data_IF_921941628614
#
_entry.id   IF_921941628614
#
_cell.length_a   1.000
_cell.length_b   1.000
_cell.length_c   1.000
_cell.angle_alpha   90.00
_cell.angle_beta   90.00
_cell.angle_gamma   90.00
#
_symmetry.space_group_name_H-M   'P 1'
#
loop_
_entity.id
_entity.type
_entity.pdbx_description
1 polymer ?
#
# COMPACT_ATOMS: atom_id res chain seq x y z
N UNK A 1 -19.12 14.00 2.04
CA UNK A 1 -18.64 12.86 3.15
C UNK A 1 -17.34 12.43 2.52
N UNK A 2 -16.39 12.30 2.83
CA UNK A 2 -15.25 11.51 1.94
C UNK A 2 -15.60 10.05 1.92
N UNK A 3 -16.09 9.37 0.65
CA UNK A 3 -16.38 7.65 1.06
C UNK A 3 -14.74 7.12 0.71
N UNK A 4 -14.68 5.81 1.32
CA UNK A 4 -13.81 5.54 1.98
C UNK A 4 -14.13 3.63 1.27
N UNK A 5 -13.12 2.79 0.52
CA UNK A 5 -12.75 1.65 0.16
C UNK A 5 -11.64 1.27 0.77
N UNK A 6 -11.57 0.34 1.71
CA UNK A 6 -10.52 -0.04 2.16
C UNK A 6 -10.24 -1.28 1.24
N UNK A 7 -8.98 -1.41 1.17
CA UNK A 7 -8.21 -2.28 0.70
C UNK A 7 -7.48 -3.31 1.92
N UNK A 8 -8.27 -4.72 1.67
CA UNK A 8 -7.59 -5.31 2.75
C UNK A 8 -6.86 -6.72 2.32
N UNK A 9 -5.80 -7.63 3.40
CA UNK A 9 -5.36 -8.62 2.84
C UNK A 9 -5.41 -8.72 4.33
N UNK A 10 -5.24 -10.81 4.59
CA UNK A 10 -5.16 -11.81 5.36
C UNK A 10 -3.40 -11.78 6.01
N UNK A 11 -3.72 -11.70 6.91
CA UNK A 11 -1.84 -12.24 7.77
C UNK A 11 -1.85 -13.65 7.79
N UNK A 12 -0.57 -14.28 7.93
CA UNK A 12 -0.91 -15.68 8.52
C UNK A 12 -1.40 -16.18 9.13
N UNK A 13 -2.18 -15.35 9.99
CA UNK A 13 -2.49 -15.93 11.13
C UNK A 13 -4.20 -15.79 10.75
N UNK A 14 -4.42 -15.22 9.62
CA UNK A 14 -6.05 -14.84 9.52
C UNK A 14 -6.53 -13.42 9.80
N UNK A 15 -6.00 -12.60 9.99
CA UNK A 15 -6.37 -11.58 10.73
C UNK A 15 -6.11 -10.37 9.73
N UNK A 16 -7.34 -9.88 9.18
CA UNK A 16 -7.58 -9.07 8.17
C UNK A 16 -6.94 -7.68 8.59
N UNK A 17 -6.15 -7.03 7.81
CA UNK A 17 -5.46 -5.50 7.86
C UNK A 17 -5.54 -4.42 6.74
N UNK A 18 -5.73 -3.52 6.78
CA UNK A 18 -5.61 -2.17 5.77
C UNK A 18 -4.52 -2.42 4.86
N UNK A 19 -4.22 -2.60 3.57
CA UNK A 19 -3.17 -2.58 2.97
C UNK A 19 -2.84 -1.20 2.17
N UNK A 20 -4.00 -0.93 2.02
CA UNK A 20 -4.56 0.69 0.73
C UNK A 20 -5.76 1.14 1.11
N UNK A 21 -5.76 2.05 0.39
CA UNK A 21 -7.08 2.61 0.28
C UNK A 21 -7.78 3.19 -1.51
N UNK A 22 -8.86 3.03 -1.84
CA UNK A 22 -9.37 4.20 -2.31
C UNK A 22 -10.79 4.98 -2.10
N UNK A 23 -10.59 6.12 -2.25
CA UNK A 23 -10.65 7.11 -1.65
C UNK A 23 -11.55 8.51 -2.75
N UNK A 24 -12.66 8.59 -2.29
CA UNK A 24 -13.95 9.48 -3.14
C UNK A 24 -13.44 10.69 -2.29
N UNK A 25 -13.24 12.51 -2.27
CA UNK A 25 -13.21 13.47 -2.03
C UNK A 25 -13.65 14.07 -3.05
N UNK A 26 -14.24 15.36 -2.48
CA UNK A 26 -14.48 16.45 -3.06
C UNK A 26 -15.51 16.55 -4.30
N UNK A 27 -16.01 15.68 -4.20
CA UNK A 27 -17.36 15.44 -5.12
C UNK A 27 -18.17 16.10 -4.79
N UNK A 28 -18.41 16.87 -6.54
CA UNK A 28 -19.41 17.64 -7.08
C UNK A 28 -20.02 17.21 -8.00
N UNK A 29 -20.89 17.90 -8.89
CA UNK A 29 -21.53 17.45 -10.20
C UNK A 29 -20.45 17.79 -11.11
N UNK A 30 -19.85 18.86 -11.24
CA UNK A 30 -18.64 18.82 -12.22
C UNK A 30 -17.23 17.66 -12.02
N UNK A 31 -16.97 17.41 -10.54
CA UNK A 31 -15.64 16.92 -10.63
C UNK A 31 -15.49 16.29 -9.02
N UNK A 32 -14.88 15.44 -9.07
CA UNK A 32 -14.32 14.55 -8.06
C UNK A 32 -12.52 14.03 -7.80
N UNK A 33 -12.19 13.58 -6.69
CA UNK A 33 -10.76 13.42 -6.55
C UNK A 33 -11.06 12.06 -5.93
N UNK A 34 -10.16 11.31 -6.76
CA UNK A 34 -9.74 9.92 -6.78
C UNK A 34 -8.47 9.44 -6.01
N UNK A 35 -8.33 9.07 -4.65
CA UNK A 35 -6.98 8.53 -4.28
C UNK A 35 -6.94 6.87 -4.29
N UNK A 36 -5.56 6.64 -4.43
CA UNK A 36 -5.16 5.32 -4.70
C UNK A 36 -4.21 5.51 -3.81
N UNK A 37 -4.08 4.96 -2.55
CA UNK A 37 -2.91 4.90 -1.76
C UNK A 37 -2.46 3.87 -0.96
N UNK A 38 -1.69 3.15 -0.62
CA UNK A 38 -0.95 1.98 -0.08
C UNK A 38 -0.93 0.73 -1.39
N UNK A 39 -0.99 -0.70 -0.87
CA UNK A 39 -1.31 -1.58 -2.01
C UNK A 39 -2.50 -1.64 -2.71
N UNK A 40 -2.38 -1.77 -3.58
CA UNK A 40 -3.57 -2.53 -4.56
C UNK A 40 -3.90 -4.01 -4.58
N UNK A 41 -4.70 -3.98 -3.82
CA UNK A 41 -5.20 -5.52 -3.60
C UNK A 41 -6.59 -5.98 -3.90
N UNK A 42 -6.69 -6.85 -4.88
CA UNK A 42 -8.00 -7.29 -5.40
C UNK A 42 -7.81 -8.74 -5.39
N UNK A 43 -7.56 -9.63 -4.62
CA UNK A 43 -7.65 -11.11 -4.59
C UNK A 43 -8.96 -11.19 -4.62
N UNK A 44 -9.60 -11.35 -5.91
CA UNK A 44 -10.70 -12.34 -6.35
C UNK A 44 -10.62 -13.78 -5.27
N UNK A 45 -10.49 -13.62 -4.36
CA UNK A 45 -10.61 -15.43 -3.34
C UNK A 45 -11.30 -15.66 -3.62
N UNK A 46 -11.20 -17.26 -4.69
CA UNK A 46 -12.41 -17.89 -5.34
C UNK A 46 -13.94 -18.02 -4.41
N UNK A 47 -14.16 -18.95 -5.04
CA UNK A 47 -15.98 -19.16 -4.03
C UNK A 47 -15.75 -19.09 -2.55
N UNK A 48 -14.29 -19.73 -1.96
CA UNK A 48 -13.94 -20.14 -0.66
C UNK A 48 -14.15 -18.53 0.18
N UNK A 49 -13.91 -17.50 -0.32
CA UNK A 49 -13.93 -16.34 0.20
C UNK A 49 -15.13 -15.77 0.31
N UNK A 50 -16.42 -16.05 -0.68
CA UNK A 50 -17.33 -15.49 -0.40
C UNK A 50 -17.82 -15.92 1.28
N UNK A 51 -16.82 -16.47 2.00
CA UNK A 51 -17.35 -16.82 3.53
C UNK A 51 -16.86 -15.79 4.40
N UNK A 52 -15.94 -14.98 4.04
CA UNK A 52 -15.71 -13.91 4.64
C UNK A 52 -16.18 -12.33 4.60
N UNK A 53 -17.09 -11.71 5.16
CA UNK A 53 -17.98 -10.91 4.40
C UNK A 53 -17.08 -8.84 4.07
N UNK A 54 -15.63 -9.15 4.78
CA UNK A 54 -14.57 -7.99 4.69
C UNK A 54 -13.80 -8.09 3.78
N UNK A 55 -13.95 -9.40 2.72
CA UNK A 55 -12.92 -9.50 1.53
C UNK A 55 -13.49 -8.35 0.45
N UNK A 56 -12.98 -7.41 -0.54
CA UNK A 56 -13.13 -6.91 -1.58
C UNK A 56 -13.15 -7.27 -2.69
N UNK A 57 -14.08 -7.36 -3.43
CA UNK A 57 -13.92 -8.18 -4.47
C UNK A 57 -13.79 -6.86 -6.02
N UNK A 58 -13.10 -7.17 -7.20
CA UNK A 58 -13.19 -6.57 -8.11
C UNK A 58 -14.81 -5.58 -8.43
N UNK A 59 -15.48 -6.63 -8.12
CA UNK A 59 -17.38 -5.81 -8.14
C UNK A 59 -17.15 -4.64 -7.11
N UNK A 60 -16.79 -5.02 -6.19
CA UNK A 60 -16.87 -3.83 -4.92
C UNK A 60 -16.36 -2.75 -5.47
N UNK A 61 -15.00 -3.14 -5.98
CA UNK A 61 -14.38 -1.63 -6.74
C UNK A 61 -15.15 -0.87 -7.46
N UNK A 62 -15.74 -1.65 -8.66
CA UNK A 62 -16.59 -1.10 -9.67
C UNK A 62 -17.67 -0.32 -9.10
N UNK A 63 -18.55 -0.99 -8.05
CA UNK A 63 -19.48 -0.55 -7.03
C UNK A 63 -19.20 0.72 -6.68
N UNK A 64 -18.14 0.92 -6.38
CA UNK A 64 -17.42 2.06 -5.52
C UNK A 64 -17.24 3.30 -6.71
N UNK A 65 -16.51 2.74 -7.73
CA UNK A 65 -16.17 3.40 -8.82
C UNK A 65 -17.20 4.50 -9.88
N UNK A 66 -18.51 3.10 -9.71
CA UNK A 66 -20.06 3.57 -9.95
C UNK A 66 -20.34 4.81 -9.32
N UNK A 67 -19.88 5.09 -8.22
CA UNK A 67 -20.44 6.20 -7.82
C UNK A 67 -19.93 7.51 -8.06
N UNK A 68 -19.14 7.61 -9.23
CA UNK A 68 -19.07 8.45 -9.84
C UNK A 68 -19.42 9.29 -11.24
N UNK A 69 -20.12 8.29 -11.22
CA UNK A 69 -21.14 8.33 -13.00
C UNK A 69 -21.72 9.46 -12.62
N UNK A 70 -21.51 10.70 -13.70
CA UNK A 70 -22.49 11.76 -14.31
C UNK A 70 -21.33 13.00 -13.82
N UNK A 71 -20.50 12.16 -13.20
CA UNK A 71 -19.26 13.83 -13.13
C UNK A 71 -18.45 13.98 -14.54
N UNK A 72 -18.08 15.42 -14.78
CA UNK A 72 -17.46 15.44 -16.21
C UNK A 72 -16.55 15.45 -16.09
N UNK A 73 -15.51 15.02 -15.21
CA UNK A 73 -13.89 15.42 -14.56
C UNK A 73 -13.60 14.32 -13.03
N UNK A 74 -12.79 13.33 -13.15
CA UNK A 74 -11.67 13.05 -12.32
C UNK A 74 -10.45 13.35 -11.96
N UNK A 75 -9.71 13.65 -11.46
CA UNK A 75 -8.37 13.81 -10.74
C UNK A 75 -8.59 12.82 -9.80
N UNK A 76 -7.00 11.76 -10.46
CA UNK A 76 -6.92 10.71 -9.97
C UNK A 76 -5.66 10.84 -9.25
N UNK A 77 -5.25 10.53 -7.65
CA UNK A 77 -4.14 10.99 -6.73
C UNK A 77 -3.60 9.39 -6.58
N UNK A 78 -2.58 9.33 -7.34
CA UNK A 78 -1.75 7.68 -6.99
C UNK A 78 -0.34 8.15 -5.68
N UNK A 79 -0.54 7.18 -4.98
CA UNK A 79 0.50 7.46 -4.17
C UNK A 79 0.62 5.72 -3.42
N UNK A 80 0.86 4.86 -4.53
CA UNK A 80 1.20 3.26 -4.38
C UNK A 80 2.33 2.23 -4.71
N UNK A 81 2.77 1.58 -4.11
CA UNK A 81 4.08 0.60 -4.28
C UNK A 81 3.16 -0.49 -5.36
N UNK A 82 2.10 -0.57 -5.70
CA UNK A 82 1.86 -2.02 -7.08
C UNK A 82 0.98 -2.80 -5.62
N UNK A 83 0.78 -3.67 -6.48
CA UNK A 83 -0.05 -5.00 -6.17
C UNK A 83 -0.37 -5.97 -6.97
N UNK A 84 -1.80 -6.26 -7.06
CA UNK A 84 -2.25 -7.19 -7.46
C UNK A 84 -2.34 -6.80 -9.25
N UNK A 85 -2.08 -7.56 -10.06
CA UNK A 85 -2.03 -6.80 -11.46
C UNK A 85 -3.50 -7.43 -11.70
N UNK A 86 -4.62 -7.84 -11.66
CA UNK A 86 -6.09 -8.31 -12.39
C UNK A 86 -6.25 -7.28 -11.48
N UNK A 87 -6.59 -6.87 -10.76
CA UNK A 87 -6.70 -6.08 -10.15
C UNK A 87 -6.61 -4.46 -10.32
N UNK A 88 -5.52 -4.13 -10.78
CA UNK A 88 -5.14 -2.76 -11.36
C UNK A 88 -5.55 -2.71 -12.71
N UNK A 89 -5.55 -3.70 -13.69
CA UNK A 89 -5.83 -3.97 -14.99
C UNK A 89 -7.19 -3.64 -14.87
N UNK A 90 -8.34 -4.11 -14.49
CA UNK A 90 -9.47 -4.07 -13.57
C UNK A 90 -10.02 -2.67 -13.31
N UNK A 91 -9.09 -1.98 -12.46
CA UNK A 91 -9.33 -0.27 -12.18
C UNK A 91 -9.31 0.76 -13.50
N UNK A 92 -7.51 0.26 -14.51
CA UNK A 92 -7.58 1.08 -15.32
C UNK A 92 -8.79 1.12 -16.39
N UNK A 93 -9.24 -0.44 -16.47
CA UNK A 93 -10.38 -0.72 -17.72
C UNK A 93 -11.55 0.39 -17.25
N UNK A 94 -11.96 0.19 -16.06
CA UNK A 94 -12.98 0.99 -15.55
C UNK A 94 -12.67 2.41 -15.48
N UNK A 95 -11.86 3.26 -15.22
CA UNK A 95 -11.31 4.61 -15.33
C UNK A 95 -11.34 4.84 -16.22
N UNK A 96 -10.90 3.75 -18.04
CA UNK A 96 -10.72 4.12 -19.20
C UNK A 96 -12.02 4.22 -19.68
N UNK A 97 -13.39 3.52 -18.92
CA UNK A 97 -14.42 3.41 -20.20
C UNK A 97 -15.46 4.73 -19.37
N UNK A 98 -14.87 5.05 -18.33
CA UNK A 98 -15.72 6.38 -17.70
C UNK A 98 -15.78 7.83 -19.02
N UNK A 99 -17.01 7.96 -18.51
CA UNK A 99 -17.33 9.29 -19.68
C UNK A 99 -16.39 10.52 -19.04
N UNK A 100 -15.95 11.23 -17.38
CA UNK A 100 -15.62 11.71 -17.58
C UNK A 100 -13.80 12.06 -18.36
N UNK A 101 -13.03 13.03 -17.89
CA UNK A 101 -12.13 13.13 -17.99
C UNK A 101 -11.19 12.95 -16.97
N UNK A 102 -9.99 12.49 -17.55
CA UNK A 102 -9.24 11.51 -16.24
C UNK A 102 -8.28 12.22 -16.10
N UNK A 103 -7.69 12.98 -14.95
CA UNK A 103 -6.69 13.56 -14.63
C UNK A 103 -5.54 13.03 -13.53
N UNK A 104 -4.39 11.91 -14.15
CA UNK A 104 -3.59 11.80 -13.04
C UNK A 104 -2.59 12.08 -12.36
N UNK A 105 -2.52 12.28 -11.11
CA UNK A 105 -1.27 13.03 -10.31
C UNK A 105 -1.05 11.85 -9.43
N UNK A 106 0.38 11.90 -9.68
CA UNK A 106 1.30 10.97 -8.80
C UNK A 106 1.81 12.11 -8.01
N UNK A 107 1.45 11.31 -6.54
CA UNK A 107 1.48 12.28 -5.88
C UNK A 107 3.33 11.77 -4.92
N UNK A 108 3.43 10.78 -5.05
CA UNK A 108 5.01 10.39 -4.50
C UNK A 108 5.64 9.07 -5.24
N UNK A 109 4.95 8.06 -5.03
CA UNK A 109 5.05 6.38 -6.07
C UNK A 109 4.04 6.39 -6.82
N UNK A 110 4.56 5.70 -8.21
CA UNK A 110 3.41 5.21 -9.19
C UNK A 110 4.06 3.72 -9.13
N UNK A 111 4.63 2.30 -8.79
CA UNK A 111 5.34 1.83 -8.82
C UNK A 111 4.37 0.54 -9.13
N UNK A 112 5.45 -0.99 -10.32
CA UNK A 112 4.28 -1.76 -10.58
C UNK A 112 2.71 -1.28 -11.30
N UNK A 113 2.10 -2.52 -10.66
CA UNK A 113 0.43 -1.81 -10.97
C UNK A 113 -0.18 -0.70 -10.97
N UNK A 114 0.67 0.20 -9.98
CA UNK A 114 -0.27 1.25 -9.85
C UNK A 114 0.35 2.27 -10.98
N UNK A 115 1.50 1.91 -12.01
CA UNK A 115 1.75 2.91 -13.00
C UNK A 115 1.14 2.22 -14.30
N UNK A 116 0.60 1.37 -14.38
CA UNK A 116 -0.55 0.74 -15.02
C UNK A 116 -2.10 1.92 -15.12
N UNK A 117 -2.06 2.12 -13.87
CA UNK A 117 -3.63 2.51 -13.20
C UNK A 117 -3.61 4.17 -13.59
N UNK A 118 -1.97 4.47 -13.49
CA UNK A 118 -2.04 5.75 -13.89
C UNK A 118 -2.09 6.37 -15.42
N UNK A 119 -1.61 5.26 -16.63
CA UNK A 119 -2.27 4.97 -17.79
C UNK A 119 -3.39 4.86 -18.07
N UNK A 120 -4.33 5.01 -17.31
CA UNK A 120 -5.58 5.56 -17.32
C UNK A 120 -6.01 6.86 -17.49
N UNK A 121 -5.43 7.73 -17.63
CA UNK A 121 -5.67 9.05 -17.73
C UNK A 121 -5.02 10.06 -18.65
N UNK A 122 -6.59 10.60 -19.01
CA UNK A 122 -6.18 11.62 -20.44
C UNK A 122 -4.69 12.15 -20.28
N UNK A 123 -4.85 12.94 -18.95
CA UNK A 123 -3.82 13.64 -19.03
C UNK A 123 -2.79 13.08 -17.42
N UNK A 124 -1.81 13.08 -17.96
CA UNK A 124 -0.99 12.31 -16.59
C UNK A 124 0.23 13.02 -16.14
N UNK A 125 0.43 13.48 -15.01
CA UNK A 125 1.14 14.55 -14.60
C UNK A 125 1.74 13.70 -13.06
N UNK A 126 3.29 13.94 -13.29
CA UNK A 126 4.41 13.21 -12.53
C UNK A 126 5.39 14.37 -12.15
N UNK A 127 5.19 15.05 -10.77
CA UNK A 127 6.13 16.10 -10.37
C UNK A 127 7.22 15.54 -10.10
N UNK A 128 8.81 16.81 -10.74
CA UNK A 128 9.92 15.99 -10.42
C UNK A 128 10.40 15.22 -9.36
N UNK A 129 9.98 15.55 -8.09
CA UNK A 129 10.51 14.76 -6.79
C UNK A 129 9.33 13.54 -6.77
N UNK A 130 8.38 13.03 -7.62
CA UNK A 130 7.66 11.84 -7.70
C UNK A 130 8.63 10.80 -8.83
N UNK A 131 7.94 9.79 -7.99
CA UNK A 131 8.54 8.35 -9.12
C UNK A 131 7.80 7.51 -9.37
N UNK A 132 7.88 6.97 -10.65
CA UNK A 132 7.22 6.03 -11.15
C UNK A 132 8.19 4.69 -11.36
N UNK A 133 7.36 3.47 -11.27
CA UNK A 133 8.75 2.53 -11.73
C UNK A 133 7.82 1.10 -12.51
N UNK A 134 8.25 0.48 -13.79
CA UNK A 134 7.81 -0.19 -14.07
C UNK A 134 8.46 -1.68 -14.22
N UNK A 135 8.15 -2.40 -14.40
CA UNK A 135 8.41 -4.41 -14.17
C UNK A 135 7.72 -5.23 -14.63
N UNK A 136 8.82 -6.52 -14.66
CA UNK A 136 7.67 -7.82 -15.07
C UNK A 136 6.38 -8.03 -13.80
N UNK A 137 5.31 -8.20 -14.22
CA UNK A 137 4.70 -8.95 -13.58
C UNK A 137 5.35 -10.06 -12.93
N UNK A 138 4.98 -10.80 -11.49
CA UNK A 138 5.39 -11.60 -10.75
C UNK A 138 4.43 -12.33 -9.90
N UNK A 139 4.30 -13.82 -9.95
CA UNK A 139 3.76 -14.56 -8.99
C UNK A 139 4.54 -15.53 -8.30
N UNK A 140 4.06 -16.23 -7.22
CA UNK A 140 4.32 -17.66 -7.06
C UNK A 140 3.60 -18.37 -6.82
N UNK A 141 4.30 -19.82 -7.81
CA UNK A 141 3.22 -21.27 -7.56
C UNK A 141 4.58 -22.12 -7.28
N UNK A 142 3.36 -23.30 -6.96
CA UNK A 142 4.12 -24.57 -6.40
C UNK A 142 3.33 -25.75 -7.38
N UNK A 143 3.94 -26.67 -8.01
CA UNK A 143 3.58 -27.81 -8.39
C UNK A 143 4.99 -28.70 -9.29
N UNK A 144 4.14 -29.36 -10.14
CA UNK A 144 5.17 -30.08 -11.27
C UNK A 144 5.62 -28.79 -12.09
N UNK A 145 6.53 -29.70 -13.05
CA UNK A 145 6.87 -28.56 -14.60
C UNK A 145 6.15 -28.27 -15.15
N UNK A 146 5.01 -29.05 -15.52
CA UNK A 146 3.52 -28.15 -16.71
C UNK A 146 2.90 -27.49 -15.86
N UNK A 147 3.02 -27.10 -14.56
CA UNK A 147 2.40 -26.06 -13.91
C UNK A 147 3.10 -24.90 -14.27
N UNK A 148 4.51 -24.99 -13.12
CA UNK A 148 5.28 -23.91 -13.97
C UNK A 148 5.38 -23.31 -14.97
N UNK A 149 5.01 -23.84 -16.17
CA UNK A 149 5.46 -23.65 -17.17
C UNK A 149 3.84 -22.39 -17.77
N UNK A 150 3.26 -23.46 -17.37
CA UNK A 150 1.68 -22.45 -17.35
C UNK A 150 1.85 -21.38 -16.75
N UNK A 151 1.96 -21.18 -15.59
CA UNK A 151 2.13 -20.19 -14.30
C UNK A 151 3.14 -19.07 -15.79
N UNK A 152 4.21 -19.48 -16.42
CA UNK A 152 4.72 -18.53 -16.67
C UNK A 152 4.42 -17.77 -18.19
N UNK A 153 3.87 -19.08 -18.80
CA UNK A 153 2.42 -18.39 -19.70
C UNK A 153 1.53 -17.78 -19.43
N UNK A 154 0.84 -17.59 -18.32
CA UNK A 154 0.26 -16.49 -17.72
C UNK A 154 0.87 -15.07 -17.42
N UNK A 155 2.42 -15.24 -17.19
CA UNK A 155 2.31 -13.53 -16.44
C UNK A 155 3.36 -13.31 -17.70
N UNK A 156 3.78 -13.97 -18.86
CA UNK A 156 3.85 -13.83 -20.37
C UNK A 156 2.83 -12.76 -20.82
N UNK A 157 1.49 -13.29 -20.68
CA UNK A 157 0.43 -12.78 -21.02
C UNK A 157 0.37 -11.45 -20.43
N UNK A 158 0.16 -11.45 -18.75
CA UNK A 158 0.27 -10.28 -17.97
C UNK A 158 0.87 -9.04 -19.25
N UNK A 159 2.48 -9.58 -19.14
CA UNK A 159 3.27 -8.74 -19.77
C UNK A 159 2.84 -7.90 -20.67
N UNK A 160 2.41 -8.63 -21.90
CA UNK A 160 1.86 -8.36 -23.28
C UNK A 160 0.61 -7.21 -22.79
N UNK A 161 -0.30 -7.48 -22.01
CA UNK A 161 -1.15 -6.60 -21.46
C UNK A 161 -0.27 -5.21 -20.90
N UNK A 162 0.29 -5.47 -20.14
CA UNK A 162 0.61 -4.10 -18.98
C UNK A 162 1.95 -3.38 -20.15
N UNK A 163 2.81 -4.26 -21.27
CA UNK A 163 3.29 -3.23 -22.65
C UNK A 163 2.29 -2.69 -23.38
N UNK A 164 1.27 -3.04 -23.76
CA UNK A 164 -0.01 -2.74 -24.45
C UNK A 164 -0.59 -1.27 -24.08
N UNK A 165 -0.72 -1.12 -22.94
CA UNK A 165 -0.91 -0.29 -21.71
C UNK A 165 -0.13 0.98 -22.11
N UNK A 166 1.46 0.49 -21.54
CA UNK A 166 1.94 1.89 -21.57
C UNK A 166 1.73 2.24 -23.10
N UNK A 167 2.25 1.57 -24.07
CA UNK A 167 2.54 2.14 -25.83
C UNK A 167 0.98 2.85 -25.99
N UNK A 168 -0.03 2.97 -25.16
CA UNK A 168 -1.23 4.21 -25.66
C UNK A 168 -0.65 5.13 -25.10
N UNK A 169 0.06 5.76 -24.40
CA UNK A 169 0.69 6.74 -23.44
C UNK A 169 2.44 7.14 -24.71
N UNK A 170 3.12 6.08 -25.12
CA UNK A 170 4.25 5.86 -25.72
C UNK A 170 4.13 7.17 -26.82
N UNK A 171 5.54 7.83 -26.85
CA UNK A 171 6.08 9.28 -27.43
C UNK A 171 6.24 8.77 -29.03
N UNK A 172 5.70 9.61 -30.01
CA UNK A 172 6.37 8.92 -31.60
C UNK A 172 8.15 9.02 -31.11
N UNK A 173 7.89 7.84 -31.67
CA UNK A 173 9.42 6.95 -32.12
C UNK A 173 9.60 6.06 -31.02
N UNK A 174 9.04 5.92 -29.53
CA UNK A 174 9.52 5.08 -28.55
C UNK A 174 8.86 3.87 -29.07
N UNK A 175 9.48 3.03 -29.33
CA UNK A 175 9.20 1.71 -29.38
C UNK A 175 8.73 0.47 -28.46
N UNK A 176 7.61 -0.59 -28.73
CA UNK A 176 7.58 -1.85 -27.98
C UNK A 176 8.68 -2.49 -27.07
N UNK A 177 9.58 -2.64 -27.80
CA UNK A 177 11.09 -3.10 -27.70
C UNK A 177 11.33 -2.11 -26.59
N UNK A 178 11.49 -1.09 -26.84
CA UNK A 178 12.50 -0.36 -25.45
C UNK A 178 11.27 -0.20 -24.63
N UNK A 179 10.38 -0.30 -24.40
CA UNK A 179 9.45 -0.16 -23.35
C UNK A 179 9.29 -1.52 -22.73
N UNK A 180 9.86 -2.58 -23.56
CA UNK A 180 9.97 -3.71 -22.83
C UNK A 180 11.43 -4.24 -21.89
N UNK A 181 12.54 -3.62 -22.73
CA UNK A 181 13.42 -3.41 -21.75
C UNK A 181 13.60 -2.74 -20.78
N UNK A 182 12.73 -1.62 -20.92
CA UNK A 182 12.51 -1.20 -19.28
C UNK A 182 12.12 -1.79 -18.51
N UNK A 183 10.87 -2.55 -18.88
CA UNK A 183 9.86 -3.25 -18.04
C UNK A 183 11.20 -4.68 -17.27
N UNK A 184 11.83 -5.16 -18.30
CA UNK A 184 12.34 -5.90 -17.84
C UNK A 184 13.86 -5.77 -17.21
N UNK A 185 14.14 -4.60 -16.99
CA UNK A 185 14.78 -3.81 -16.14
C UNK A 185 14.53 -3.64 -14.80
N UNK A 186 13.45 -3.44 -14.34
CA UNK A 186 12.76 -3.26 -13.42
C UNK A 186 13.32 -1.32 -13.27
N UNK A 187 12.77 -0.45 -14.13
CA UNK A 187 13.09 0.47 -14.55
C UNK A 187 12.30 1.93 -13.37
N UNK A 188 13.31 1.94 -12.96
CA UNK A 188 12.59 3.32 -11.96
C UNK A 188 12.62 4.48 -12.31
N UNK A 189 12.15 5.80 -12.77
CA UNK A 189 12.96 7.23 -13.17
C UNK A 189 11.69 7.85 -12.13
N UNK A 190 12.48 9.20 -12.32
CA UNK A 190 11.00 10.46 -11.82
C UNK A 190 10.23 11.02 -13.28
N UNK A 191 9.30 12.43 -13.18
CA UNK A 191 9.11 12.47 -13.97
C UNK A 191 9.76 12.87 -15.56
N UNK A 192 10.31 13.92 -14.98
CA UNK A 192 11.60 14.18 -16.28
C UNK A 192 12.20 13.52 -16.96
N UNK A 193 12.84 12.19 -16.28
CA UNK A 193 13.20 10.98 -16.99
C UNK A 193 11.89 10.18 -17.77
N UNK A 194 11.02 10.09 -17.10
CA UNK A 194 9.72 9.17 -18.00
C UNK A 194 9.36 10.29 -18.89
N UNK A 195 9.46 11.44 -19.02
CA UNK A 195 9.01 12.44 -19.97
C UNK A 195 9.44 12.10 -20.89
N UNK A 196 10.61 11.13 -21.17
CA UNK A 196 11.40 10.83 -22.75
C UNK A 196 10.75 9.98 -23.53
N UNK A 197 9.99 9.24 -22.99
CA UNK A 197 9.17 7.67 -23.06
C UNK A 197 7.98 8.05 -23.27
N UNK A 198 7.10 8.99 -22.23
CA UNK A 198 5.64 9.24 -22.25
C UNK A 198 5.35 10.14 -22.57
N UNK A 199 4.04 10.55 -22.74
CA UNK A 199 3.73 11.50 -22.96
C UNK A 199 3.10 12.13 -21.53
N UNK A 200 3.56 12.68 -21.09
CA UNK A 200 3.51 12.98 -19.58
C UNK A 200 3.93 14.30 -19.03
N UNK A 201 2.99 14.76 -18.32
CA UNK A 201 3.57 16.68 -18.01
C UNK A 201 4.26 16.43 -16.87
N UNK A 202 5.24 17.22 -16.20
CA UNK A 202 5.97 17.14 -15.27
C UNK A 202 5.70 18.52 -14.40
N UNK A 203 5.18 18.98 -13.36
CA UNK A 203 4.82 19.84 -12.83
C UNK A 203 6.39 20.03 -11.43
N UNK A 204 6.26 21.00 -11.24
CA UNK A 204 7.21 21.12 -10.13
C UNK A 204 6.76 20.49 -8.55
N UNK A 205 7.64 20.62 -8.03
CA UNK A 205 8.13 19.10 -7.23
C UNK A 205 6.88 19.78 -5.92
N UNK A 206 5.74 18.53 -5.53
CA UNK A 206 5.22 18.53 -5.21
C UNK A 206 5.69 17.93 -3.36
N UNK A 207 4.61 18.40 -1.82
CA UNK A 207 5.42 17.59 -0.91
C UNK A 207 5.18 16.20 -1.32
N UNK A 208 6.28 15.55 -1.19
CA UNK A 208 6.30 13.78 -1.07
C UNK A 208 5.79 13.46 0.03
N UNK A 209 4.59 13.18 -0.20
CA UNK A 209 3.92 11.94 1.05
C UNK A 209 4.91 10.60 0.82
N UNK A 210 5.08 10.12 2.27
CA UNK A 210 5.60 9.09 2.30
C UNK A 210 4.58 7.83 1.85
N UNK A 211 5.16 6.90 0.68
CA UNK A 211 4.37 5.07 1.07
C UNK A 211 5.26 4.59 1.91
N UNK A 212 4.40 3.95 1.83
CA UNK A 212 5.51 2.44 2.64
C UNK A 212 4.32 1.22 1.94
N UNK A 213 5.01 0.26 1.01
CA UNK A 213 4.21 -1.16 0.56
C UNK A 213 4.98 -2.06 1.02
N UNK A 214 4.01 -3.43 1.34
CA UNK A 214 4.77 -4.57 1.36
C UNK A 214 5.44 -5.50 0.08
N UNK A 215 5.49 -4.66 -0.88
CA UNK A 215 5.95 -5.36 -2.04
C UNK A 215 7.41 -4.77 -2.16
N UNK A 216 7.57 -3.50 -1.43
CA UNK A 216 9.28 -3.35 -1.47
C UNK A 216 10.50 -4.19 -1.23
N UNK A 217 9.99 -4.84 -0.50
CA UNK A 217 11.06 -6.05 -0.60
C UNK A 217 11.12 -6.99 -1.34
N UNK A 218 10.08 -7.42 -2.53
CA UNK A 218 10.04 -8.09 -3.69
C UNK A 218 10.71 -7.54 -4.89
N UNK A 219 11.09 -6.31 -4.78
CA UNK A 219 11.94 -5.42 -6.12
C UNK A 219 13.21 -5.42 -5.57
N UNK A 220 14.08 -5.60 -7.10
CA UNK A 220 15.31 -5.73 -6.86
C UNK A 220 15.96 -4.84 -6.73
N UNK A 221 15.56 -3.32 -7.64
CA UNK A 221 16.06 -2.05 -8.12
C UNK A 221 15.50 -1.02 -6.87
N UNK A 222 15.13 -1.29 -5.76
CA UNK A 222 14.50 -0.24 -5.07
C UNK A 222 15.63 0.81 -5.00
N UNK A 223 14.71 1.78 -4.75
CA UNK A 223 16.15 3.17 -4.58
C UNK A 223 16.04 3.53 -3.41
N UNK A 224 17.26 3.79 -2.89
CA UNK A 224 17.60 3.74 -1.17
C UNK A 224 16.89 4.84 -0.89
N UNK A 225 16.14 5.87 -1.13
CA UNK A 225 15.41 6.45 -0.49
C UNK A 225 13.63 6.07 -0.03
N UNK A 226 13.80 4.94 -0.44
CA UNK A 226 12.58 3.60 -0.45
C UNK A 226 12.23 3.05 0.39
N UNK A 227 13.94 2.24 0.37
CA UNK A 227 14.32 0.90 1.49
C UNK A 227 13.56 1.88 3.49
N UNK A 228 12.94 1.52 3.92
CA UNK A 228 12.53 1.99 5.05
C UNK A 228 14.05 1.87 5.75
N UNK A 229 14.29 3.19 6.80
CA UNK A 229 15.13 2.73 7.82
C UNK A 229 14.57 1.31 8.23
N UNK A 230 15.45 0.37 8.92
CA UNK A 230 15.84 -0.93 9.55
C UNK A 230 14.35 -1.03 10.67
N UNK A 231 13.17 -1.24 10.36
CA UNK A 231 11.79 -1.24 10.96
C UNK A 231 12.63 -1.83 12.43
N UNK A 232 12.41 -0.60 13.54
CA UNK A 232 12.79 -0.84 14.83
C UNK A 232 12.74 -2.39 15.25
N UNK A 233 12.86 -3.33 15.61
CA UNK A 233 12.38 -4.38 16.29
C UNK A 233 11.01 -4.46 17.03
N UNK A 234 9.95 -5.35 16.06
CA UNK A 234 8.88 -5.91 16.55
C UNK A 234 8.57 -5.79 17.63
N UNK A 235 8.43 -5.23 18.79
CA UNK A 235 7.86 -5.28 19.93
C UNK A 235 6.74 -6.04 20.16
N UNK A 236 7.45 -7.43 20.39
CA UNK A 236 6.61 -8.80 20.89
C UNK A 236 6.24 -8.75 22.04
N UNK A 237 4.99 -7.59 21.78
CA UNK A 237 3.94 -7.33 23.04
C UNK A 237 3.56 -8.45 23.73
N UNK A 238 3.48 -9.90 23.72
CA UNK A 238 3.68 -10.82 24.08
C UNK A 238 5.07 -11.03 25.19
N UNK A 239 6.18 -10.93 24.64
CA UNK A 239 6.90 -11.54 25.08
C UNK A 239 7.42 -10.30 25.59
N UNK A 240 7.07 -8.91 25.56
CA UNK A 240 7.36 -7.78 26.43
C UNK A 240 6.20 -7.82 27.83
N UNK A 241 5.05 -8.13 27.32
CA UNK A 241 4.43 -8.71 28.79
C UNK A 241 4.78 -9.79 29.60
N UNK A 242 5.29 -11.28 29.22
CA UNK A 242 6.12 -12.01 29.69
C UNK A 242 7.07 -11.70 30.48
N UNK A 243 7.88 -10.80 30.08
CA UNK A 243 9.10 -10.36 30.59
C UNK A 243 9.05 -9.54 32.14
N UNK A 244 8.12 -8.68 31.48
CA UNK A 244 7.03 -7.85 32.56
C UNK A 244 6.40 -8.59 33.80
N UNK A 245 5.51 -9.77 33.51
CA UNK A 245 5.34 -10.61 34.57
C UNK A 245 6.31 -11.14 35.26
N UNK A 246 7.58 -11.86 34.64
CA UNK A 246 8.16 -12.38 35.40
C UNK A 246 9.16 -11.44 36.17
N UNK A 247 9.59 -10.06 36.01
CA UNK A 247 10.18 -9.14 36.76
C UNK A 247 9.50 -8.75 37.74
N UNK A 248 7.97 -8.77 37.48
CA UNK A 248 6.90 -7.94 38.60
C UNK A 248 7.03 -9.62 39.76
N UNK A 249 7.20 -10.21 38.87
CA UNK A 249 6.82 -11.99 40.44
C UNK A 249 8.15 -11.89 41.06
N UNK A 250 9.48 -11.63 40.44
CA UNK A 250 10.50 -11.65 41.24
C UNK A 250 11.22 -10.28 42.07
N UNK A 251 10.18 -8.74 41.44
CA UNK A 251 9.90 -8.10 42.44
C UNK A 251 9.00 -8.00 44.02
N UNK A 252 7.64 -9.25 43.25
CA UNK A 252 7.15 -9.29 44.71
C UNK A 252 7.07 -10.42 45.27
N UNK A 253 8.54 -11.25 44.99
CA UNK A 253 9.01 -12.59 45.51
C UNK A 253 9.80 -12.44 47.21
N UNK A 254 10.28 -10.97 46.85
CA UNK A 254 10.99 -10.58 48.01
C UNK A 254 10.28 -9.56 49.24
N UNK A 255 10.06 -10.33 50.15
CA UNK A 255 9.22 -8.84 51.25
C UNK A 255 10.16 -7.94 51.21
N UNK A 256 9.61 -6.82 51.39
CA UNK A 256 10.28 -5.97 51.53
C UNK A 256 11.23 -5.84 52.93
N UNK A 257 12.51 -5.63 53.11
CA UNK A 257 13.20 -5.54 54.24
C UNK A 257 12.81 -4.61 55.07
N UNK A 258 11.81 -4.28 55.30
CA UNK A 258 11.47 -3.31 56.54
C UNK A 258 12.31 -3.29 57.71
N UNK A 259 13.11 -2.72 58.23
CA UNK A 259 13.69 -2.81 59.54
C UNK A 259 12.96 -2.71 60.48
N UNK A 260 12.96 -3.86 61.27
CA UNK A 260 12.33 -3.87 62.72
C UNK A 260 12.39 -3.02 63.66
N UNK A 261 13.88 -2.32 63.67
CA UNK A 261 13.37 -1.32 64.33
C UNK A 261 12.81 -0.31 64.58
N UNK A 262 12.85 0.28 63.00
CA UNK A 262 11.82 1.31 62.99
C UNK A 262 10.48 1.28 63.06
N UNK A 263 9.71 0.26 62.93
CA UNK A 263 8.44 0.24 63.15
C UNK A 263 8.30 0.13 64.58
N UNK A 264 9.07 -0.40 65.33
CA UNK A 264 8.98 -0.49 67.20
C UNK A 264 9.30 0.31 67.39
N UNK A 265 10.01 1.38 66.88
CA UNK A 265 9.67 2.82 67.71
C UNK A 265 8.56 3.80 67.19
N UNK A 266 8.24 3.88 65.96
CA UNK A 266 7.12 4.47 65.44
C UNK A 266 5.91 3.84 66.04
N UNK A 267 5.78 2.81 66.59
CA UNK A 267 4.50 2.71 67.58
C UNK A 267 4.26 2.52 68.77
N UNK A 268 5.62 2.69 69.32
CA UNK A 268 5.95 3.56 71.17
C UNK A 268 5.58 5.04 70.79
N UNK A 269 6.02 5.30 69.69
CA UNK A 269 5.73 7.26 69.47
C UNK A 269 3.93 7.23 69.56
N UNK A 270 2.84 6.62 68.17
CA UNK A 270 1.73 6.21 68.25
C UNK A 270 1.15 6.00 69.53
N UNK A 271 1.84 4.96 70.65
CA UNK A 271 1.21 4.97 71.66
C UNK A 271 1.01 5.60 72.66
N UNK A 272 2.15 6.74 72.73
CA UNK A 272 2.04 7.69 74.02
C UNK A 272 1.68 8.82 73.34
N UNK A 273 1.28 9.45 72.25
CA UNK A 273 0.39 10.14 71.46
C UNK A 273 -0.78 9.97 71.76
N UNK A 274 -1.50 8.41 71.74
CA UNK A 274 -2.17 8.38 72.34
C UNK A 274 -3.15 8.56 74.23
N UNK A 275 -2.35 8.32 74.67
CA UNK A 275 -2.08 8.27 76.34
C UNK A 275 -2.52 10.22 76.59
N UNK A 276 -2.49 11.22 75.50
CA UNK A 276 -2.34 12.25 76.05
C UNK A 276 -3.94 12.57 75.50
N UNK A 277 -4.59 11.94 75.64
CA UNK A 277 -6.08 12.12 75.34
C UNK A 277 -7.26 11.74 76.05
#
# INVERSE_FOLDING_TARGET
MAKILELQKKDKKGKCRTVGSIEIKNQTEAAADLYFFGDINSESLGEWQKYYPDDKAPKDVQDFLDQLDGVSKINVHINSGGGSVFGGIAIYNILKRHNAEIVVYVEGLAASIASVIAMAGDKIIIPANAQMMIHKPSSITWGNADDMRKEADILDGCQKVILNTYMQHAKDGVTAEEINALIDAETWKNGEEWQEFFDIEVSEKSQATACESEYFDKYNNLPDKLKGQPKPPQLNIDDLAEKVAEKIKNTLSEPPKVPQADTEKRIAELLEDLDLI
#
